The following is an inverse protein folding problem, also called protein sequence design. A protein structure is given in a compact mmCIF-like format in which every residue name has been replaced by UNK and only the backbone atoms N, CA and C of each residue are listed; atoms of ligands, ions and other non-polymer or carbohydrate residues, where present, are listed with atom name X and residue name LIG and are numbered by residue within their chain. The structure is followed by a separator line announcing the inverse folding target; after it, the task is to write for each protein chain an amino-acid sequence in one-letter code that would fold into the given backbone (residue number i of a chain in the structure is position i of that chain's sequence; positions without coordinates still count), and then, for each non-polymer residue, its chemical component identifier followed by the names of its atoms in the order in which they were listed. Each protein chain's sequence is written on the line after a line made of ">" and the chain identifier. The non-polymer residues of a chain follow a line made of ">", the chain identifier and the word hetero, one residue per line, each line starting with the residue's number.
data_IF_881108519751
#
_entry.id   IF_881108519751
#
_cell.length_a   1.000
_cell.length_b   1.000
_cell.length_c   1.000
_cell.angle_alpha   90.00
_cell.angle_beta   90.00
_cell.angle_gamma   90.00
#
_symmetry.space_group_name_H-M   'P 1'
#
loop_
_entity.id
_entity.type
_entity.pdbx_description
1 polymer ?
#
# COMPACT_ATOMS: atom_id res chain seq x y z
N UNK A 1 15.18 3.75 -18.22
CA UNK A 1 15.45 5.26 -17.76
C UNK A 1 14.43 5.61 -17.39
N UNK A 2 14.49 5.92 -15.94
CA UNK A 2 13.20 6.94 -16.02
C UNK A 2 13.60 8.34 -15.02
N UNK A 3 12.90 8.99 -14.59
CA UNK A 3 12.65 10.31 -14.07
C UNK A 3 14.05 10.87 -13.03
N UNK A 4 14.63 9.33 -12.76
CA UNK A 4 15.58 9.35 -11.14
C UNK A 4 16.63 9.98 -12.31
N UNK A 5 17.44 9.33 -13.90
CA UNK A 5 18.35 9.29 -14.45
C UNK A 5 18.39 10.47 -14.73
N UNK A 6 17.32 11.56 -15.09
CA UNK A 6 17.42 13.06 -15.45
C UNK A 6 17.79 14.26 -14.27
N UNK A 7 17.69 13.26 -13.12
CA UNK A 7 17.90 14.28 -11.74
C UNK A 7 18.76 14.06 -11.33
N UNK A 8 19.61 12.86 -11.42
CA UNK A 8 20.90 12.30 -11.28
C UNK A 8 22.08 13.19 -12.24
N UNK A 9 21.60 13.26 -13.32
CA UNK A 9 22.64 13.50 -14.62
C UNK A 9 22.72 15.07 -14.48
N UNK A 10 21.57 15.82 -14.38
CA UNK A 10 21.03 17.16 -13.95
C UNK A 10 22.40 17.85 -13.17
N UNK A 11 21.71 16.77 -11.91
CA UNK A 11 22.63 17.38 -10.49
C UNK A 11 24.05 17.42 -10.43
N UNK A 12 24.59 16.06 -11.37
CA UNK A 12 26.18 15.70 -11.24
C UNK A 12 26.75 16.84 -12.30
N UNK A 13 25.91 16.91 -13.27
CA UNK A 13 26.44 18.26 -14.03
C UNK A 13 26.92 20.07 -13.78
N UNK A 14 25.97 20.17 -12.81
CA UNK A 14 25.27 21.38 -12.12
C UNK A 14 26.69 21.56 -11.01
N UNK A 15 26.89 20.46 -10.13
CA UNK A 15 27.67 20.37 -8.85
C UNK A 15 29.03 20.09 -9.41
N UNK A 16 29.56 19.02 -11.25
CA UNK A 16 30.74 19.25 -11.82
C UNK A 16 31.41 20.50 -11.83
N UNK A 17 30.46 21.75 -12.63
CA UNK A 17 30.91 22.93 -13.27
C UNK A 17 30.97 23.94 -11.80
N UNK A 18 29.80 23.82 -11.14
CA UNK A 18 30.39 24.44 -9.64
C UNK A 18 31.50 24.28 -9.08
N UNK A 19 31.95 22.89 -9.34
CA UNK A 19 33.29 22.88 -8.31
C UNK A 19 34.34 23.02 -9.38
N UNK A 20 34.54 22.88 -10.86
CA UNK A 20 35.23 23.78 -11.95
C UNK A 20 35.43 24.68 -12.07
N UNK A 21 34.46 25.67 -11.68
CA UNK A 21 34.41 27.06 -11.56
C UNK A 21 34.83 27.94 -10.20
N UNK A 22 34.53 26.96 -9.01
CA UNK A 22 35.49 27.21 -7.78
C UNK A 22 36.74 26.76 -7.96
N UNK A 23 37.57 25.79 -8.58
CA UNK A 23 38.56 25.72 -9.00
C UNK A 23 39.23 26.54 -9.73
N UNK A 24 38.97 26.75 -10.79
CA UNK A 24 39.24 27.86 -11.84
C UNK A 24 39.87 29.23 -11.59
N UNK A 25 38.49 29.71 -10.22
CA UNK A 25 38.52 31.27 -9.87
C UNK A 25 39.92 30.90 -8.61
N UNK A 26 40.10 29.44 -7.82
CA UNK A 26 41.12 29.96 -7.61
C UNK A 26 42.46 29.81 -7.68
N UNK A 27 42.67 29.25 -8.98
CA UNK A 27 43.89 29.07 -9.91
C UNK A 27 44.05 31.08 -10.74
N UNK A 28 43.31 31.59 -11.09
CA UNK A 28 43.33 32.88 -11.41
C UNK A 28 42.66 34.56 -10.96
N UNK A 29 43.08 35.18 -10.00
CA UNK A 29 42.52 36.01 -8.91
C UNK A 29 41.73 37.18 -9.90
N UNK A 30 42.00 37.56 -11.26
CA UNK A 30 41.10 38.76 -12.32
C UNK A 30 39.89 37.46 -12.58
N UNK A 31 39.05 36.53 -12.50
CA UNK A 31 37.97 35.86 -12.83
C UNK A 31 37.31 36.08 -11.65
N UNK A 32 36.44 36.95 -12.39
CA UNK A 32 35.26 37.17 -11.05
C UNK A 32 34.08 35.83 -11.41
N UNK A 33 34.23 34.62 -11.24
CA UNK A 33 33.60 33.60 -10.97
C UNK A 33 31.86 33.85 -10.34
N UNK A 34 31.04 33.70 -11.43
CA UNK A 34 29.95 33.82 -10.87
C UNK A 34 29.15 32.12 -10.09
N UNK A 35 29.30 31.88 -8.95
CA UNK A 35 29.40 30.71 -8.30
C UNK A 35 27.77 30.03 -8.68
N UNK A 36 27.54 29.24 -9.57
CA UNK A 36 25.98 28.90 -9.70
C UNK A 36 25.50 27.72 -7.97
N UNK A 37 26.55 27.67 -7.24
CA UNK A 37 26.24 26.86 -6.11
C UNK A 37 24.77 26.84 -5.66
N UNK A 38 24.23 27.76 -5.09
CA UNK A 38 23.03 28.07 -4.78
C UNK A 38 21.85 27.69 -5.62
N UNK A 39 21.90 28.04 -7.10
CA UNK A 39 20.89 27.75 -8.09
C UNK A 39 20.88 25.83 -7.65
N UNK A 40 22.20 25.28 -7.69
CA UNK A 40 21.92 24.00 -8.39
C UNK A 40 21.54 23.40 -6.53
N UNK A 41 21.91 24.02 -5.40
CA UNK A 41 21.19 23.60 -4.41
C UNK A 41 19.97 23.57 -4.02
N UNK A 42 19.25 25.20 -4.55
CA UNK A 42 18.28 25.23 -4.73
C UNK A 42 17.07 24.46 -5.70
N UNK A 43 17.66 23.79 -7.16
CA UNK A 43 16.73 22.73 -7.41
C UNK A 43 16.78 21.28 -7.03
N UNK A 44 18.27 21.06 -6.59
CA UNK A 44 18.41 19.52 -5.51
C UNK A 44 17.81 19.93 -4.12
N UNK A 45 17.26 20.53 -3.80
CA UNK A 45 16.77 20.74 -2.79
C UNK A 45 14.78 20.56 -3.14
N UNK A 46 14.40 21.49 -4.17
CA UNK A 46 12.91 21.00 -4.42
C UNK A 46 12.65 19.72 -5.09
N UNK A 47 13.56 19.10 -6.18
CA UNK A 47 13.24 17.65 -6.80
C UNK A 47 12.83 17.12 -5.80
N UNK A 48 14.46 17.00 -4.94
CA UNK A 48 14.32 15.95 -3.67
C UNK A 48 12.72 15.91 -2.83
N UNK A 49 12.62 17.20 -2.54
CA UNK A 49 11.13 17.39 -1.61
C UNK A 49 9.87 17.05 -2.91
N UNK A 50 9.81 17.48 -3.70
CA UNK A 50 8.49 17.00 -4.64
C UNK A 50 8.44 15.53 -4.66
N UNK A 51 9.56 14.54 -5.24
CA UNK A 51 9.50 13.21 -4.58
C UNK A 51 9.37 12.89 -3.56
N UNK A 52 9.50 13.50 -2.28
CA UNK A 52 9.62 13.10 -1.02
C UNK A 52 7.79 13.56 -0.68
N UNK A 53 7.22 14.62 -1.10
CA UNK A 53 5.88 15.13 -1.24
C UNK A 53 4.88 14.04 -2.06
N UNK A 54 5.73 13.56 -3.02
CA UNK A 54 4.77 12.25 -4.10
C UNK A 54 5.16 10.65 -3.11
N UNK A 55 6.38 10.72 -2.84
CA UNK A 55 5.99 9.45 -1.83
C UNK A 55 4.84 9.43 -0.42
N UNK A 56 5.06 10.48 0.21
CA UNK A 56 3.99 10.58 0.91
C UNK A 56 3.20 10.45 0.76
N UNK A 57 2.59 11.13 -0.41
CA UNK A 57 1.31 10.91 -0.91
C UNK A 57 0.74 9.42 -1.48
N UNK A 58 1.56 8.81 -1.51
CA UNK A 58 1.14 7.29 -2.35
C UNK A 58 1.65 6.66 -1.38
N UNK A 59 2.22 6.96 -0.29
CA UNK A 59 1.93 5.92 1.33
C UNK A 59 0.68 6.10 1.87
N UNK A 60 0.31 7.24 1.99
CA UNK A 60 -0.97 7.34 2.55
C UNK A 60 -2.42 6.47 2.07
N UNK A 61 -2.13 6.81 0.23
CA UNK A 61 -3.16 6.08 -0.33
C UNK A 61 -2.85 5.08 -0.25
N UNK A 62 -2.08 4.22 -0.03
CA UNK A 62 -1.25 2.22 -0.20
C UNK A 62 -1.67 1.91 1.56
N UNK A 63 -1.81 2.45 2.50
CA UNK A 63 -2.35 2.45 3.66
C UNK A 63 -3.91 2.48 3.84
N UNK A 64 -4.43 3.52 3.39
CA UNK A 64 -5.99 2.97 3.06
C UNK A 64 -6.44 1.74 2.27
N UNK A 65 -5.64 1.51 1.03
CA UNK A 65 -6.36 0.24 -0.23
C UNK A 65 -5.90 -0.99 1.01
N UNK A 66 -4.51 -1.04 2.16
CA UNK A 66 -4.16 -2.10 2.67
C UNK A 66 -5.06 -2.06 4.03
N UNK A 67 -5.75 -1.48 4.06
CA UNK A 67 -6.75 -1.26 5.47
C UNK A 67 -8.14 -1.68 4.55
N UNK A 68 -8.79 -1.53 3.09
CA UNK A 68 -9.97 -1.60 2.66
C UNK A 68 -9.73 -3.37 2.89
N UNK A 69 -8.56 -3.88 2.26
CA UNK A 69 -8.27 -5.00 2.17
C UNK A 69 -8.26 -6.24 3.35
N UNK A 70 -8.12 -5.42 4.21
CA UNK A 70 -8.35 -6.56 5.60
C UNK A 70 -9.71 -6.44 6.48
N UNK A 71 -10.38 -5.52 5.56
CA UNK A 71 -11.46 -5.54 6.10
C UNK A 71 -12.80 -6.61 5.34
N UNK A 72 -12.04 -7.17 4.39
CA UNK A 72 -12.48 -8.77 3.76
C UNK A 72 -12.24 -10.03 4.47
N UNK A 73 -13.14 -10.41 4.55
CA UNK A 73 -13.17 -11.97 5.29
C UNK A 73 -12.15 -13.07 4.63
N UNK A 74 -11.23 -13.53 5.57
CA UNK A 74 -10.06 -14.31 4.92
C UNK A 74 -10.83 -16.12 4.95
N UNK A 75 -12.02 -16.16 5.43
CA UNK A 75 -12.62 -17.46 6.24
C UNK A 75 -13.86 -17.41 5.89
N UNK A 76 -14.46 -18.81 5.70
CA UNK A 76 -15.69 -19.12 5.52
C UNK A 76 -16.41 -20.44 6.01
N UNK A 77 -17.63 -20.69 6.70
CA UNK A 77 -17.59 -21.74 6.83
C UNK A 77 -18.51 -22.57 6.18
N UNK A 78 -18.06 -23.29 5.84
CA UNK A 78 -18.51 -24.69 4.56
C UNK A 78 -19.57 -25.58 5.49
N UNK A 79 -20.44 -25.83 5.01
CA UNK A 79 -21.69 -26.99 4.97
C UNK A 79 -21.33 -27.65 4.39
N UNK A 80 -21.05 -29.46 5.14
CA UNK A 80 -20.80 -30.28 4.88
C UNK A 80 -21.80 -31.37 5.18
N UNK A 81 -22.33 -32.11 3.98
CA UNK A 81 -23.78 -32.62 4.49
C UNK A 81 -23.28 -33.67 5.47
N UNK A 82 -24.01 -33.36 6.12
CA UNK A 82 -23.51 -34.76 7.53
C UNK A 82 -22.20 -35.04 8.08
N UNK A 83 -21.82 -33.60 8.46
CA UNK A 83 -20.44 -34.14 9.11
C UNK A 83 -20.68 -32.35 9.64
N UNK A 84 -19.71 -31.62 10.39
CA UNK A 84 -19.52 -31.13 11.25
C UNK A 84 -19.55 -29.53 10.00
N UNK A 85 -19.45 -28.89 10.69
CA UNK A 85 -19.01 -27.07 9.63
C UNK A 85 -17.50 -27.25 9.74
N UNK A 86 -17.37 -26.82 8.22
CA UNK A 86 -15.44 -26.44 8.50
C UNK A 86 -15.37 -25.11 7.90
N UNK A 87 -14.17 -24.64 8.46
CA UNK A 87 -14.01 -23.59 8.23
C UNK A 87 -12.40 -23.62 7.39
N UNK A 88 -13.07 -23.08 6.25
CA UNK A 88 -12.10 -22.80 4.94
C UNK A 88 -11.59 -21.23 4.40
N UNK A 89 -10.67 -21.37 4.06
CA UNK A 89 -10.48 -20.35 3.74
C UNK A 89 -11.17 -20.15 2.18
N UNK A 90 -11.23 -18.62 2.03
CA UNK A 90 -12.18 -17.91 0.73
C UNK A 90 -11.51 -18.50 -0.36
N UNK A 91 -10.34 -18.34 -0.74
CA UNK A 91 -9.91 -19.12 -2.04
C UNK A 91 -10.21 -20.38 -2.25
N UNK A 92 -10.78 -21.48 -1.70
CA UNK A 92 -10.59 -22.81 -1.84
C UNK A 92 -12.48 -22.73 -2.23
N UNK A 93 -13.64 -21.63 -1.47
CA UNK A 93 -14.84 -21.78 -2.01
C UNK A 93 -15.42 -21.98 -3.57
N UNK A 94 -16.33 -23.24 -3.67
CA UNK A 94 -16.57 -23.20 -5.10
C UNK A 94 -17.92 -22.81 -5.51
N UNK A 95 -18.93 -22.67 -6.52
CA UNK A 95 -19.76 -22.36 -7.02
C UNK A 95 -20.95 -23.33 -6.91
N UNK A 96 -21.96 -23.13 -5.81
CA UNK A 96 -22.67 -24.30 -5.50
C UNK A 96 -22.28 -24.56 -3.84
N UNK A 97 -21.62 -24.30 -3.26
CA UNK A 97 -21.07 -24.79 -1.92
C UNK A 97 -22.28 -23.57 -0.52
N UNK A 98 -22.72 -24.55 0.15
CA UNK A 98 -23.03 -23.92 1.02
C UNK A 98 -22.81 -23.12 2.49
N UNK A 99 -22.50 -22.26 2.60
CA UNK A 99 -21.67 -21.31 3.56
C UNK A 99 -22.84 -20.95 4.52
N UNK A 100 -22.28 -21.09 5.81
CA UNK A 100 -22.77 -20.80 7.30
C UNK A 100 -22.65 -19.51 7.58
N UNK A 101 -23.22 -18.27 8.02
CA UNK A 101 -23.12 -17.30 8.84
C UNK A 101 -23.55 -17.60 9.70
N UNK A 102 -22.82 -16.83 10.91
CA UNK A 102 -23.08 -16.27 12.02
C UNK A 102 -23.71 -15.15 12.50
N UNK A 103 -24.44 -15.07 13.21
CA UNK A 103 -24.68 -13.34 13.66
C UNK A 103 -23.98 -12.66 14.20
N UNK A 104 -23.99 -11.11 13.37
CA UNK A 104 -22.63 -10.22 13.75
C UNK A 104 -21.27 -11.33 12.54
N UNK A 105 -21.07 -11.90 12.06
CA UNK A 105 -20.45 -12.10 11.00
C UNK A 105 -20.22 -11.80 10.17
N UNK A 106 -19.02 -11.33 9.29
CA UNK A 106 -18.81 -10.78 7.79
C UNK A 106 -19.44 -11.96 7.13
N UNK A 107 -19.74 -11.43 5.98
CA UNK A 107 -20.32 -11.91 4.76
C UNK A 107 -19.21 -11.92 3.53
N UNK A 108 -18.66 -13.31 3.62
CA UNK A 108 -17.48 -13.83 2.89
C UNK A 108 -17.29 -13.70 1.19
N UNK A 109 -18.23 -13.71 0.53
CA UNK A 109 -18.53 -13.62 -0.93
C UNK A 109 -19.91 -13.12 -1.02
N UNK A 110 -20.31 -12.69 -1.82
CA UNK A 110 -21.98 -12.73 -3.31
C UNK A 110 -22.35 -14.05 -3.04
N UNK A 111 -23.27 -14.67 -2.74
CA UNK A 111 -24.27 -15.76 -2.77
C UNK A 111 -26.17 -14.83 -2.85
N UNK A 112 -26.46 -16.04 -2.98
CA UNK A 112 -27.41 -16.26 -2.89
C UNK A 112 -28.78 -16.48 -1.48
N UNK A 113 -29.39 -16.18 -0.70
CA UNK A 113 -29.66 -16.73 0.54
C UNK A 113 -30.47 -17.63 0.62
N UNK A 114 -29.92 -18.98 0.97
CA UNK A 114 -31.27 -19.86 1.04
C UNK A 114 -31.70 -20.00 2.75
N UNK A 115 -32.75 -19.70 3.19
CA UNK A 115 -33.49 -19.36 4.02
C UNK A 115 -33.68 -21.17 4.51
N UNK A 116 -32.84 -21.04 5.71
CA UNK A 116 -32.63 -22.71 6.56
C UNK A 116 -32.76 -22.03 7.95
N UNK A 117 -34.15 -21.51 8.37
CA UNK A 117 -34.23 -21.60 9.76
C UNK A 117 -33.77 -22.56 10.79
N UNK A 118 -32.47 -22.27 11.59
CA UNK A 118 -32.18 -22.80 12.37
C UNK A 118 -32.62 -22.25 13.62
N UNK A 119 -33.33 -23.23 14.09
CA UNK A 119 -34.71 -22.79 15.67
C UNK A 119 -33.03 -22.98 16.61
N UNK A 120 -32.82 -21.93 17.70
CA UNK A 120 -32.23 -22.04 18.70
C UNK A 120 -32.09 -23.39 19.33
N UNK A 121 -31.15 -24.09 19.22
CA UNK A 121 -30.74 -25.79 20.11
C UNK A 121 -31.63 -25.07 21.80
N UNK A 122 -32.62 -25.65 21.92
CA UNK A 122 -33.13 -25.33 23.22
C UNK A 122 -32.08 -26.01 24.31
N UNK A 123 -31.25 -25.40 25.12
CA UNK A 123 -30.80 -25.80 25.81
C UNK A 123 -31.56 -26.67 26.82
N UNK A 124 -31.61 -28.12 26.47
CA UNK A 124 -31.74 -28.80 27.73
C UNK A 124 -31.09 -28.74 28.92
N UNK A 125 -32.35 -28.00 29.85
CA UNK A 125 -31.88 -27.83 31.45
C UNK A 125 -31.55 -29.55 31.84
N UNK A 126 -30.62 -29.49 32.18
CA UNK A 126 -30.01 -30.98 33.27
C UNK A 126 -30.80 -30.68 34.11
N UNK A 127 -31.69 -30.37 35.22
CA UNK A 127 -32.18 -30.27 36.34
C UNK A 127 -31.26 -31.79 36.24
N UNK A 128 -30.96 -32.10 37.00
CA UNK A 128 -30.58 -33.68 38.26
C UNK A 128 -29.74 -33.50 39.35
#
# INVERSE_FOLDING_TARGET
>A
MGMDFLVVAGTTISYTYSFVSMVGSALHENYKSHHFFESSAMLLTFVTLGKYMESMAKGKTADALSELAKLQPKTALLIVNGKRDREIPIELVQQGDLLRILPGASIPTDAIVSIKTALPAQSSSSIG
#
